data_IF_549504682419
#
_entry.id   IF_549504682419
#
_cell.length_a   1.000
_cell.length_b   1.000
_cell.length_c   1.000
_cell.angle_alpha   90.00
_cell.angle_beta   90.00
_cell.angle_gamma   90.00
#
_symmetry.space_group_name_H-M   'P 1'
#
loop_
_entity.id
_entity.type
_entity.pdbx_description
1 polymer ?
#
# COMPACT_ATOMS: atom_id res chain seq x y z
N UNK A 1 9.72 -21.70 38.42
CA UNK A 1 8.87 -22.18 37.42
C UNK A 1 8.11 -21.44 36.93
N UNK A 2 8.46 -19.80 36.17
CA UNK A 2 7.31 -19.04 35.87
C UNK A 2 6.10 -19.89 34.45
N UNK A 3 5.28 -19.54 34.94
CA UNK A 3 3.71 -19.95 34.61
C UNK A 3 3.59 -19.50 32.57
N UNK A 4 3.63 -20.62 32.33
CA UNK A 4 2.86 -20.38 30.83
C UNK A 4 1.36 -20.86 30.64
N UNK A 5 0.21 -20.08 31.71
CA UNK A 5 -0.45 -20.29 32.14
C UNK A 5 -1.23 -19.35 31.65
N UNK A 6 -0.73 -17.96 31.46
CA UNK A 6 -0.78 -16.65 31.24
C UNK A 6 -0.52 -16.25 29.19
N UNK A 7 -0.40 -17.41 28.45
CA UNK A 7 0.30 -17.23 27.71
C UNK A 7 -1.38 -16.78 26.67
N UNK A 8 -2.28 -15.52 26.36
CA UNK A 8 -2.93 -15.56 25.19
C UNK A 8 -2.36 -16.03 24.00
N UNK A 9 -3.35 -16.86 23.36
CA UNK A 9 -3.31 -17.33 21.78
C UNK A 9 -2.87 -15.99 20.95
N UNK A 10 -1.32 -16.11 20.30
CA UNK A 10 -1.69 -15.18 19.43
C UNK A 10 -2.29 -15.30 18.56
N UNK A 11 -3.63 -14.40 18.66
CA UNK A 11 -4.29 -14.62 16.86
C UNK A 11 -3.76 -13.52 16.14
N UNK A 12 -3.92 -13.87 14.76
CA UNK A 12 -3.43 -12.58 13.98
C UNK A 12 -4.36 -11.15 13.49
N UNK A 13 -3.50 -10.27 13.86
CA UNK A 13 -4.27 -8.97 14.32
C UNK A 13 -5.00 -8.73 12.96
N UNK A 14 -5.05 -9.27 12.01
CA UNK A 14 -5.97 -9.07 10.72
C UNK A 14 -6.50 -10.63 9.94
N UNK A 15 -7.96 -10.68 9.93
CA UNK A 15 -8.42 -11.95 9.62
C UNK A 15 -7.96 -12.23 7.82
N UNK A 16 -7.32 -13.27 7.83
CA UNK A 16 -7.12 -13.62 6.54
C UNK A 16 -7.83 -13.50 5.38
N UNK A 17 -9.21 -13.72 5.21
CA UNK A 17 -10.63 -13.46 4.66
C UNK A 17 -10.54 -12.05 4.20
N UNK A 18 -9.86 -11.04 4.81
CA UNK A 18 -10.11 -9.76 4.43
C UNK A 18 -8.67 -9.28 3.67
N UNK A 19 -7.47 -9.61 3.43
CA UNK A 19 -6.61 -9.68 2.82
C UNK A 19 -6.63 -9.01 1.83
N UNK A 20 -7.59 -10.06 0.57
CA UNK A 20 -8.02 -10.14 -0.84
C UNK A 20 -8.68 -8.44 -1.13
N UNK A 21 -9.46 -8.18 -0.16
CA UNK A 21 -10.62 -7.02 0.02
C UNK A 21 -9.22 -5.85 -0.19
N UNK A 22 -8.78 -5.76 1.33
CA UNK A 22 -7.72 -4.74 1.78
C UNK A 22 -7.04 -4.44 0.36
N UNK A 23 -6.24 -5.28 -0.21
CA UNK A 23 -4.87 -5.77 -1.50
C UNK A 23 -5.74 -4.48 -2.30
N UNK A 24 -7.20 -5.42 -3.01
CA UNK A 24 -8.22 -4.74 -4.36
C UNK A 24 -7.87 -3.27 -3.82
N UNK A 25 -8.15 -3.08 -2.86
CA UNK A 25 -8.64 -1.39 -2.46
C UNK A 25 -7.45 -0.88 -2.39
N UNK A 26 -6.40 -1.03 -1.70
CA UNK A 26 -5.39 -0.13 -1.79
C UNK A 26 -4.39 -0.34 -3.05
N UNK A 27 -4.58 -1.28 -3.76
CA UNK A 27 -3.41 -1.11 -5.45
C UNK A 27 -4.65 -0.70 -6.02
N UNK A 28 -5.70 -0.75 -6.20
CA UNK A 28 -6.57 0.00 -6.82
C UNK A 28 -6.56 1.70 -6.76
N UNK A 29 -6.37 1.95 -5.73
CA UNK A 29 -6.07 3.63 -5.79
C UNK A 29 -4.68 4.04 -5.92
N UNK A 30 -3.81 2.90 -5.46
CA UNK A 30 -1.98 3.35 -6.03
C UNK A 30 -1.97 3.12 -7.35
N UNK A 31 -2.54 2.37 -7.98
CA UNK A 31 -2.49 2.13 -9.48
C UNK A 31 -3.56 3.54 -10.01
N UNK A 32 -3.83 4.31 -9.83
CA UNK A 32 -4.69 4.93 -9.85
C UNK A 32 -4.25 6.47 -9.97
N UNK A 33 -3.59 6.33 -8.29
CA UNK A 33 -2.80 7.72 -8.40
C UNK A 33 -1.04 7.89 -9.47
N UNK A 34 -0.43 6.45 -9.43
CA UNK A 34 0.78 6.21 -10.27
C UNK A 34 0.41 6.75 -11.58
N UNK A 35 -0.94 6.48 -12.22
CA UNK A 35 -0.88 6.74 -13.62
C UNK A 35 -1.41 8.03 -13.98
N UNK A 36 -2.05 8.45 -12.71
CA UNK A 36 -2.21 10.38 -12.66
C UNK A 36 -0.73 10.58 -12.63
N UNK A 37 -0.08 10.65 -11.72
CA UNK A 37 1.23 10.98 -11.85
C UNK A 37 2.05 10.88 -13.21
N UNK A 38 2.08 9.43 -13.96
CA UNK A 38 2.35 9.58 -14.86
C UNK A 38 1.95 10.61 -16.08
N UNK A 39 0.59 10.65 -16.09
CA UNK A 39 -0.40 11.40 -16.98
C UNK A 39 0.40 13.44 -17.16
N UNK A 40 0.41 13.37 -15.26
CA UNK A 40 1.31 14.98 -15.15
C UNK A 40 2.46 15.23 -15.36
N UNK A 41 2.90 14.15 -15.71
CA UNK A 41 4.62 14.00 -15.67
C UNK A 41 4.65 14.49 -17.42
N UNK A 42 4.37 13.39 -18.44
CA UNK A 42 4.22 13.45 -19.94
C UNK A 42 3.70 14.80 -20.46
N UNK A 43 2.43 15.09 -19.67
CA UNK A 43 1.60 16.43 -20.18
C UNK A 43 2.43 18.02 -19.70
N UNK A 44 3.03 17.76 -18.38
CA UNK A 44 3.97 19.55 -17.91
C UNK A 44 4.43 19.56 -18.73
N UNK A 45 4.59 21.00 -19.04
CA UNK A 45 5.69 22.31 -19.87
C UNK A 45 6.42 22.06 -18.89
N UNK A 46 7.66 22.80 -19.57
CA UNK A 46 8.84 23.02 -18.74
C UNK A 46 8.85 24.67 -17.54
N UNK A 47 7.50 25.00 -17.98
CA UNK A 47 7.14 26.60 -17.36
C UNK A 47 5.98 26.14 -16.20
N UNK A 48 5.42 25.62 -15.84
CA UNK A 48 4.68 24.91 -14.74
C UNK A 48 4.75 23.76 -14.06
N UNK A 49 5.84 23.49 -13.74
CA UNK A 49 6.46 22.43 -13.42
C UNK A 49 6.74 22.72 -11.76
N UNK A 50 5.51 22.59 -10.69
CA UNK A 50 5.54 22.16 -9.48
C UNK A 50 6.07 20.74 -8.74
N UNK A 51 7.28 21.23 -8.58
CA UNK A 51 8.15 19.85 -8.07
C UNK A 51 7.56 19.44 -7.28
N UNK A 52 7.27 20.57 -5.74
CA UNK A 52 6.52 19.84 -4.70
C UNK A 52 4.82 18.70 -4.67
N UNK A 53 4.63 19.41 -5.94
CA UNK A 53 3.05 18.58 -6.18
C UNK A 53 3.36 17.49 -6.72
N UNK A 54 4.53 17.15 -7.40
CA UNK A 54 4.82 16.21 -8.30
C UNK A 54 5.47 15.41 -7.05
N UNK A 55 5.89 15.41 -6.08
CA UNK A 55 6.91 14.35 -4.85
C UNK A 55 5.49 14.63 -4.36
N UNK A 56 4.30 15.34 -4.07
CA UNK A 56 3.57 14.76 -3.12
C UNK A 56 2.43 13.55 -3.09
N UNK A 57 2.56 13.60 -4.34
CA UNK A 57 1.42 12.76 -5.48
C UNK A 57 2.49 11.43 -5.49
N UNK A 58 3.95 11.81 -6.07
CA UNK A 58 4.62 10.07 -5.88
C UNK A 58 4.43 9.48 -4.34
N UNK A 59 4.66 10.47 -3.48
CA UNK A 59 4.76 9.94 -2.01
C UNK A 59 3.50 9.04 -1.80
N UNK A 60 2.24 10.05 -2.11
CA UNK A 60 1.15 9.15 -1.58
C UNK A 60 1.01 7.74 -2.57
N UNK A 61 1.21 8.14 -3.89
CA UNK A 61 1.65 6.34 -4.80
C UNK A 61 2.41 6.00 -3.88
N UNK A 62 3.49 5.84 -3.78
CA UNK A 62 4.27 5.34 -3.32
C UNK A 62 4.07 4.11 -1.87
N UNK A 63 3.19 5.19 -1.08
CA UNK A 63 2.70 4.45 0.52
C UNK A 63 1.89 3.19 -0.07
N UNK A 64 0.57 3.95 -0.69
CA UNK A 64 -0.63 2.94 -1.48
C UNK A 64 -0.14 2.28 -2.17
N UNK A 65 0.62 1.77 -3.06
CA UNK A 65 1.49 1.21 -3.55
C UNK A 65 2.20 -0.34 -2.84
N UNK A 66 2.45 0.69 -1.91
CA UNK A 66 3.93 -0.45 -1.37
C UNK A 66 2.62 -1.00 -0.33
N UNK A 67 1.80 -0.66 0.40
CA UNK A 67 1.05 -1.47 0.90
C UNK A 67 0.37 -2.32 0.52
N UNK A 68 -0.45 -2.11 -0.64
CA UNK A 68 -0.96 -2.79 -1.66
C UNK A 68 -0.16 -3.92 -1.63
N UNK A 69 1.51 -3.73 -2.62
CA UNK A 69 2.00 -5.10 -2.29
C UNK A 69 2.40 -5.72 -1.22
N UNK A 70 2.43 -5.42 -0.23
CA UNK A 70 2.97 -6.09 1.14
C UNK A 70 0.81 -6.96 1.39
N UNK A 71 0.39 -6.39 1.10
CA UNK A 71 -1.12 -7.00 1.33
C UNK A 71 -1.08 -8.29 0.06
N UNK A 72 -0.80 -7.72 -0.95
CA UNK A 72 -1.13 -8.93 -1.95
C UNK A 72 0.27 -10.34 -1.85
N UNK A 73 1.06 -9.60 -1.39
CA UNK A 73 2.29 -10.93 -0.93
C UNK A 73 1.49 -12.15 0.02
N UNK A 74 0.88 -11.28 1.19
CA UNK A 74 0.31 -11.88 2.16
C UNK A 74 -1.01 -12.46 1.65
N UNK A 75 -1.63 -12.25 0.62
CA UNK A 75 -3.36 -13.03 -0.59
C UNK A 75 -2.58 -13.70 -0.90
N UNK A 76 -1.36 -14.25 -1.30
CA UNK A 76 -0.94 -15.24 -2.57
C UNK A 76 -0.57 -16.36 -1.54
N UNK A 77 -0.82 -16.18 0.16
CA UNK A 77 0.16 -16.87 0.65
C UNK A 77 1.92 -16.73 1.29
N UNK A 78 2.26 -15.83 0.92
CA UNK A 78 3.87 -15.43 1.17
C UNK A 78 3.69 -15.10 2.40
N UNK A 79 3.79 -14.94 3.78
CA UNK A 79 4.36 -14.55 4.65
C UNK A 79 5.56 -13.43 4.90
N UNK A 80 5.73 -12.65 5.07
CA UNK A 80 6.97 -11.59 4.81
C UNK A 80 7.17 -10.91 6.23
#
# INVERSE_FOLDING_TARGET
MVGSEKLMRYVSPVNPAVFPHLTLVLLGIGIFFTAWFFVYEVTSTKKTRDFKKEVSVALVASVFSGFGVLFLLLSVGIYV
#
